data_IF_211815399555
#
_entry.id   IF_211815399555
#
_cell.length_a   1.000
_cell.length_b   1.000
_cell.length_c   1.000
_cell.angle_alpha   90.00
_cell.angle_beta   90.00
_cell.angle_gamma   90.00
#
_symmetry.space_group_name_H-M   'P 1'
#
loop_
_entity.id
_entity.type
_entity.pdbx_description
1 polymer ?
#
# COMPACT_ATOMS: atom_id res chain seq x y z
N UNK A 1 1.53 -19.44 49.92
CA UNK A 1 2.03 -19.31 49.41
C UNK A 1 1.56 -19.15 47.92
N UNK A 2 1.94 -19.02 48.05
CA UNK A 2 1.80 -19.14 46.48
C UNK A 2 1.86 -18.46 46.26
N UNK A 3 2.25 -18.17 45.46
CA UNK A 3 2.12 -17.70 44.49
C UNK A 3 2.19 -17.06 43.52
N UNK A 4 2.59 -17.15 42.74
CA UNK A 4 2.25 -16.60 42.04
C UNK A 4 2.43 -16.49 41.04
N UNK A 5 2.59 -15.97 40.69
CA UNK A 5 2.86 -16.51 39.39
C UNK A 5 2.81 -15.46 38.63
N UNK A 6 2.34 -15.58 37.95
CA UNK A 6 2.70 -15.08 36.88
C UNK A 6 3.26 -14.64 36.13
N UNK A 7 3.03 -14.53 35.49
CA UNK A 7 3.54 -14.24 34.78
C UNK A 7 3.42 -14.09 33.70
N UNK A 8 3.29 -13.43 33.51
CA UNK A 8 3.39 -13.09 32.25
C UNK A 8 4.15 -12.94 31.19
N UNK A 9 3.39 -12.77 30.48
CA UNK A 9 3.84 -12.12 29.77
C UNK A 9 4.19 -12.50 28.95
N UNK A 10 3.76 -11.77 28.46
CA UNK A 10 4.36 -11.80 27.30
C UNK A 10 4.09 -11.39 26.45
N UNK A 11 4.07 -10.83 26.31
CA UNK A 11 4.13 -10.72 25.67
C UNK A 11 4.21 -10.18 24.50
N UNK A 12 4.46 -10.09 24.01
CA UNK A 12 4.47 -9.69 22.91
C UNK A 12 4.57 -9.04 22.60
N UNK A 13 4.57 -9.19 21.65
CA UNK A 13 5.04 -9.39 20.76
C UNK A 13 5.23 -8.74 19.80
N UNK A 14 5.01 -8.74 19.57
CA UNK A 14 4.45 -8.56 19.19
C UNK A 14 4.69 -7.42 17.80
N UNK A 15 4.83 -7.76 17.95
CA UNK A 15 4.91 -6.50 17.70
C UNK A 15 5.19 -6.30 16.32
N UNK A 16 6.32 -7.06 16.03
CA UNK A 16 6.68 -6.34 14.70
C UNK A 16 5.82 -6.30 13.97
N UNK A 17 4.90 -7.13 14.02
CA UNK A 17 4.56 -7.32 13.05
C UNK A 17 4.38 -6.39 11.98
N UNK A 18 4.18 -5.19 12.51
CA UNK A 18 4.42 -4.43 11.78
C UNK A 18 4.24 -4.45 10.51
N UNK A 19 4.72 -5.22 9.50
CA UNK A 19 4.65 -5.09 8.56
C UNK A 19 4.05 -5.76 7.90
N UNK A 20 2.91 -6.35 8.19
CA UNK A 20 2.01 -6.86 7.69
C UNK A 20 1.65 -6.79 6.19
N UNK A 21 1.87 -6.75 5.24
CA UNK A 21 1.78 -6.31 3.84
C UNK A 21 0.41 -7.13 3.23
N UNK A 22 -0.46 -6.62 2.84
CA UNK A 22 -1.36 -7.40 2.45
C UNK A 22 -1.58 -6.93 0.85
N UNK A 23 -0.94 -7.70 -0.08
CA UNK A 23 -1.50 -7.39 -1.14
C UNK A 23 -2.54 -8.37 -2.14
N UNK A 24 -3.02 -7.30 -2.79
CA UNK A 24 -4.47 -7.95 -3.21
C UNK A 24 -4.11 -7.52 -5.18
N UNK A 25 -4.34 -8.45 -5.91
CA UNK A 25 -4.14 -8.51 -7.30
C UNK A 25 -5.36 -7.72 -7.63
N UNK A 26 -5.48 -6.84 -8.53
CA UNK A 26 -6.30 -5.95 -8.99
C UNK A 26 -6.57 -6.03 -10.46
N UNK A 27 -5.48 -6.10 -11.53
CA UNK A 27 -5.70 -6.52 -12.81
C UNK A 27 -4.47 -7.01 -13.35
N UNK A 28 -4.78 -7.79 -14.03
CA UNK A 28 -3.36 -8.25 -15.30
C UNK A 28 -3.09 -7.32 -16.36
N UNK A 29 -1.43 -7.37 -16.08
CA UNK A 29 -0.84 -6.59 -16.78
C UNK A 29 0.01 -7.12 -18.26
N UNK A 30 0.90 -6.84 -19.24
CA UNK A 30 1.20 -7.41 -20.13
C UNK A 30 2.37 -8.10 -19.67
N UNK A 31 2.43 -9.32 -20.24
CA UNK A 31 3.53 -10.45 -20.40
C UNK A 31 3.30 -11.38 -19.04
N UNK A 32 2.18 -11.47 -18.89
CA UNK A 32 2.18 -12.50 -17.47
C UNK A 32 2.74 -10.94 -16.14
N UNK A 33 2.46 -10.44 -16.12
CA UNK A 33 2.78 -9.53 -14.85
C UNK A 33 1.09 -8.90 -14.21
N UNK A 34 1.36 -8.96 -13.35
CA UNK A 34 -0.03 -8.34 -12.34
C UNK A 34 0.55 -7.05 -11.57
N UNK A 35 -0.50 -6.83 -11.35
CA UNK A 35 -0.71 -5.56 -10.49
C UNK A 35 -1.11 -5.50 -9.06
N UNK A 36 -0.62 -5.37 -7.95
CA UNK A 36 -1.14 -5.55 -7.14
C UNK A 36 -1.64 -4.24 -5.96
N UNK A 37 -2.31 -3.99 -5.05
CA UNK A 37 -2.27 -2.97 -4.13
C UNK A 37 -1.99 -3.66 -2.91
N UNK A 38 -0.96 -2.63 -1.76
CA UNK A 38 -1.25 -3.49 0.05
C UNK A 38 -2.31 -2.60 0.70
N UNK A 39 -3.13 -3.51 0.98
CA UNK A 39 -4.42 -2.92 1.36
C UNK A 39 -3.99 -2.26 2.75
N UNK A 40 -2.77 -3.06 3.83
CA UNK A 40 -2.58 -2.75 5.11
C UNK A 40 -2.10 -1.40 4.98
N UNK A 41 -1.17 -0.78 3.66
CA UNK A 41 -0.69 0.20 3.32
C UNK A 41 -1.96 2.05 3.19
N UNK A 42 -2.99 1.34 3.24
CA UNK A 42 -4.00 1.72 2.21
C UNK A 42 -4.80 2.83 3.51
N UNK A 43 -4.48 3.55 3.36
CA UNK A 43 -5.37 5.23 4.33
C UNK A 43 -6.00 6.31 3.39
N UNK A 44 -6.76 7.10 4.36
CA UNK A 44 -7.29 8.28 3.69
C UNK A 44 -6.38 9.47 4.51
N UNK A 45 -5.79 10.20 3.47
CA UNK A 45 -5.34 11.50 3.81
C UNK A 45 -6.20 12.47 4.95
N UNK A 46 -5.93 12.70 5.79
CA UNK A 46 -6.65 13.71 6.70
C UNK A 46 -6.60 15.04 6.02
N UNK A 47 -5.54 15.68 5.55
CA UNK A 47 -5.86 17.03 5.15
C UNK A 47 -6.00 16.99 3.77
N UNK A 48 -6.20 16.45 2.90
CA UNK A 48 -6.96 16.32 1.56
C UNK A 48 -8.25 15.20 1.51
N UNK A 49 -8.54 14.19 2.01
CA UNK A 49 -9.52 13.55 1.58
C UNK A 49 -8.88 12.37 0.93
N UNK A 50 -8.01 12.38 0.32
CA UNK A 50 -7.12 11.47 -0.79
C UNK A 50 -6.96 9.91 -0.34
N UNK A 51 -7.07 9.43 -1.11
CA UNK A 51 -6.98 7.76 -0.50
C UNK A 51 -5.71 7.30 -0.73
N UNK A 52 -4.66 7.28 -0.26
CA UNK A 52 -3.34 6.87 0.12
C UNK A 52 -3.09 5.16 -0.82
N UNK A 53 -2.48 4.89 -1.54
CA UNK A 53 -2.47 3.69 -1.80
C UNK A 53 -0.84 2.97 -2.59
N UNK A 54 -0.34 2.07 -2.01
CA UNK A 54 0.78 1.83 -2.26
C UNK A 54 0.68 0.45 -3.82
N UNK A 55 0.85 0.31 -4.93
CA UNK A 55 0.31 -0.21 -5.77
C UNK A 55 1.92 -1.08 -6.07
N UNK A 56 2.02 -2.17 -6.95
CA UNK A 56 3.31 -3.05 -7.94
C UNK A 56 2.80 -3.38 -8.94
N UNK A 57 3.46 -3.52 -9.36
CA UNK A 57 3.42 -4.77 -10.65
C UNK A 57 4.66 -5.64 -10.52
N UNK A 58 4.20 -6.96 -10.75
CA UNK A 58 4.90 -8.01 -10.86
C UNK A 58 4.57 -9.23 -11.21
N UNK A 59 5.25 -10.39 -11.20
CA UNK A 59 5.10 -11.71 -11.93
C UNK A 59 4.51 -12.23 -10.71
N UNK A 60 3.14 -13.09 -10.45
CA UNK A 60 2.31 -13.79 -9.85
C UNK A 60 2.77 -14.39 -8.89
N UNK A 61 4.27 -14.94 -8.97
CA UNK A 61 5.05 -16.12 -8.09
C UNK A 61 5.91 -14.76 -7.17
N UNK A 62 6.01 -13.56 -7.78
CA UNK A 62 6.67 -12.79 -6.42
C UNK A 62 6.32 -12.46 -5.34
N UNK A 63 7.27 -12.74 -4.81
CA UNK A 63 7.25 -11.93 -3.74
C UNK A 63 7.29 -10.66 -3.13
N UNK A 64 6.26 -9.68 -2.91
CA UNK A 64 6.49 -8.38 -2.74
C UNK A 64 6.48 -8.15 -1.11
N UNK A 65 7.10 -6.84 -0.82
CA UNK A 65 7.77 -6.63 0.30
C UNK A 65 8.66 -6.20 0.59
N UNK A 66 9.05 -4.77 1.71
CA UNK A 66 10.11 -5.07 1.89
C UNK A 66 11.66 -6.12 2.41
N UNK A 67 11.10 -6.93 2.77
CA UNK A 67 11.96 -7.86 3.54
C UNK A 67 11.65 -9.03 2.75
N UNK A 68 12.10 -9.33 2.09
CA UNK A 68 12.53 -10.35 2.26
C UNK A 68 14.05 -10.88 1.60
N UNK A 69 14.68 -11.86 2.16
CA UNK A 69 16.01 -12.31 1.82
C UNK A 69 16.01 -12.92 0.45
N UNK A 70 14.74 -13.31 0.11
CA UNK A 70 14.31 -13.67 -0.83
C UNK A 70 14.83 -12.68 -1.96
N UNK A 71 14.50 -12.51 -2.74
CA UNK A 71 14.27 -11.71 -3.55
C UNK A 71 12.85 -10.85 -3.49
N UNK A 72 12.81 -9.93 -3.19
CA UNK A 72 11.48 -8.96 -3.56
C UNK A 72 11.61 -8.58 -4.74
N UNK A 73 10.58 -8.96 -5.88
CA UNK A 73 10.66 -8.67 -7.06
C UNK A 73 9.26 -7.54 -6.93
N UNK A 74 9.11 -6.48 -7.90
CA UNK A 74 8.00 -5.69 -8.39
C UNK A 74 8.72 -4.33 -7.94
N UNK A 75 8.16 -3.61 -8.24
CA UNK A 75 8.24 -2.30 -8.70
C UNK A 75 6.64 -1.20 -8.65
N UNK A 76 7.02 -0.59 -8.44
CA UNK A 76 5.54 0.30 -8.16
C UNK A 76 5.66 1.95 -7.63
N UNK A 77 4.61 2.17 -7.03
CA UNK A 77 4.36 3.68 -6.65
C UNK A 77 3.49 3.96 -5.53
N UNK A 78 3.60 4.68 -4.72
CA UNK A 78 2.69 5.01 -4.02
C UNK A 78 1.74 6.27 -4.24
N UNK A 79 0.33 6.50 -4.59
CA UNK A 79 -0.38 7.48 -5.35
C UNK A 79 -1.43 7.84 -4.04
N UNK A 80 -1.86 8.94 -4.48
CA UNK A 80 -2.93 9.70 -4.10
C UNK A 80 -4.13 9.77 -4.14
N UNK A 81 -5.31 9.13 -4.57
CA UNK A 81 -6.35 9.37 -5.30
C UNK A 81 -7.55 10.24 -4.76
N UNK A 82 -8.21 10.96 -5.61
CA UNK A 82 -9.18 11.78 -5.62
C UNK A 82 -10.25 10.47 -6.47
N UNK A 83 -11.15 10.11 -5.49
CA UNK A 83 -12.55 8.78 -5.93
C UNK A 83 -13.43 9.78 -6.34
N UNK A 84 -13.66 10.78 -6.14
CA UNK A 84 -14.53 11.46 -6.98
C UNK A 84 -14.66 11.90 -8.54
N UNK A 85 -13.41 12.66 -8.16
CA UNK A 85 -12.83 13.54 -9.61
C UNK A 85 -11.63 12.36 -10.78
N UNK A 86 -11.74 11.06 -10.28
CA UNK A 86 -10.57 10.09 -10.48
C UNK A 86 -9.38 10.71 -10.79
N UNK A 87 -8.90 11.18 -10.41
CA UNK A 87 -7.38 11.75 -10.63
C UNK A 87 -6.44 11.44 -9.84
N UNK A 88 -5.35 11.46 -9.88
CA UNK A 88 -4.43 11.11 -8.28
C UNK A 88 -2.92 11.73 -8.94
N UNK A 89 -2.26 11.50 -7.72
CA UNK A 89 -1.16 12.60 -7.43
C UNK A 89 -0.03 11.62 -6.81
N UNK A 90 0.81 11.51 -8.01
CA UNK A 90 2.03 10.30 -7.28
C UNK A 90 3.03 10.66 -6.04
N UNK A 91 3.16 10.21 -4.88
CA UNK A 91 4.03 10.45 -3.63
C UNK A 91 5.57 10.01 -3.85
N UNK A 92 5.61 8.89 -4.18
CA UNK A 92 6.49 8.09 -4.55
C UNK A 92 7.21 7.00 -5.59
N UNK A 93 8.11 6.02 -5.16
CA UNK A 93 8.33 4.60 -5.59
C UNK A 93 8.80 4.00 -4.55
N UNK A 94 7.81 2.51 -5.08
CA UNK A 94 8.19 1.49 -4.35
C UNK A 94 8.92 0.97 -4.93
N UNK A 95 10.07 0.38 -4.12
CA UNK A 95 10.92 -0.93 -4.63
C UNK A 95 11.24 -1.59 -3.59
N UNK A 96 10.97 -2.75 -3.63
CA UNK A 96 10.49 -3.58 -2.83
C UNK A 96 12.41 -3.55 -1.49
N UNK A 97 13.66 -3.54 -2.28
CA UNK A 97 14.88 -3.40 -1.70
C UNK A 97 14.96 -2.41 -1.15
N UNK A 98 14.41 -0.78 -1.19
CA UNK A 98 14.77 0.14 -0.80
C UNK A 98 13.81 0.61 0.32
N UNK A 99 14.03 1.76 1.51
CA UNK A 99 13.01 2.63 1.75
C UNK A 99 12.00 2.97 1.04
N UNK A 100 10.84 3.48 1.68
CA UNK A 100 10.29 4.32 0.60
C UNK A 100 10.22 5.69 1.12
N UNK A 101 10.19 6.31 0.15
CA UNK A 101 10.69 7.96 0.03
C UNK A 101 9.26 8.58 -0.57
N UNK A 102 8.57 8.97 0.24
CA UNK A 102 7.72 9.44 0.19
C UNK A 102 8.09 11.37 -0.20
N UNK A 103 7.47 12.23 -0.98
CA UNK A 103 8.08 13.35 -1.16
C UNK A 103 6.67 14.02 -0.08
N UNK A 104 7.37 15.01 0.69
CA UNK A 104 7.00 15.32 1.95
C UNK A 104 5.87 16.55 1.31
N UNK A 105 6.07 16.95 0.13
CA UNK A 105 5.39 18.64 -0.49
C UNK A 105 4.41 17.81 -1.58
N UNK A 106 4.02 16.50 -1.51
CA UNK A 106 3.31 16.05 -2.68
C UNK A 106 2.18 16.88 -2.69
N UNK A 107 1.10 17.14 -1.45
CA UNK A 107 -0.01 17.86 -1.45
C UNK A 107 0.08 19.03 -2.07
N UNK A 108 0.80 19.46 -2.70
CA UNK A 108 0.84 20.91 -3.15
C UNK A 108 1.11 20.38 -4.94
N UNK A 109 1.18 19.27 -5.28
CA UNK A 109 1.64 19.01 -6.69
C UNK A 109 0.06 18.57 -7.34
N UNK A 110 0.17 18.98 -8.66
CA UNK A 110 -0.78 19.37 -9.75
C UNK A 110 -1.55 18.02 -9.64
N UNK A 111 -2.91 17.22 -9.72
CA UNK A 111 -2.92 16.39 -9.73
C UNK A 111 -3.49 16.28 -11.30
N UNK A 112 -2.82 14.41 -11.93
CA UNK A 112 -2.98 14.36 -13.09
C UNK A 112 -4.44 13.14 -13.47
N UNK A 113 -5.07 13.24 -14.15
CA UNK A 113 -6.28 12.13 -14.68
C UNK A 113 -5.55 10.67 -14.65
N UNK A 114 -6.12 9.70 -13.97
CA UNK A 114 -6.40 8.60 -13.81
C UNK A 114 -6.38 7.79 -15.26
N UNK A 115 -5.32 7.90 -16.14
CA UNK A 115 -5.60 7.32 -16.87
C UNK A 115 -4.90 5.63 -17.71
N UNK A 116 -5.82 5.22 -18.54
CA UNK A 116 -5.02 3.73 -18.46
C UNK A 116 -5.67 2.56 -17.90
N UNK A 117 -5.73 1.56 -17.89
CA UNK A 117 -6.88 0.58 -17.68
C UNK A 117 -6.15 0.17 -16.16
N UNK A 118 -4.79 0.46 -16.01
CA UNK A 118 -4.33 -0.03 -14.77
C UNK A 118 -4.56 0.78 -13.64
N UNK A 119 -4.27 2.12 -13.61
CA UNK A 119 -5.25 3.62 -13.11
C UNK A 119 -6.74 2.92 -12.84
N UNK A 120 -7.43 3.02 -13.86
CA UNK A 120 -8.78 2.54 -13.70
C UNK A 120 -8.93 1.63 -12.99
N UNK A 121 -8.89 0.15 -12.86
CA UNK A 121 -8.45 -0.37 -12.29
C UNK A 121 -8.49 -0.59 -10.83
N UNK A 122 -7.16 0.34 -10.69
CA UNK A 122 -7.21 0.22 -9.24
C UNK A 122 -8.33 1.22 -8.48
N UNK A 123 -8.52 2.30 -9.27
CA UNK A 123 -9.72 3.23 -8.75
C UNK A 123 -10.75 2.37 -8.27
N UNK A 124 -11.34 1.11 -9.15
CA UNK A 124 -12.71 0.54 -8.86
C UNK A 124 -12.15 -0.49 -8.08
N UNK A 125 -10.82 -0.56 -7.97
CA UNK A 125 -10.94 -1.65 -6.61
C UNK A 125 -10.59 -0.98 -5.27
N UNK A 126 -10.24 0.10 -5.02
CA UNK A 126 -9.91 0.71 -3.75
C UNK A 126 -11.14 1.72 -3.14
N UNK A 127 -11.22 2.63 -3.90
CA UNK A 127 -12.46 3.52 -3.36
C UNK A 127 -13.62 2.97 -2.72
N UNK A 128 -14.33 1.70 -3.20
CA UNK A 128 -15.32 1.02 -2.69
C UNK A 128 -15.01 1.23 -1.41
N UNK A 129 -13.69 0.60 -0.81
CA UNK A 129 -13.51 0.52 0.17
C UNK A 129 -12.75 1.90 1.54
N UNK A 130 -13.33 3.16 0.57
CA UNK A 130 -12.59 4.11 1.40
C UNK A 130 -12.92 4.54 2.42
N UNK A 131 -14.11 4.22 3.05
CA UNK A 131 -14.91 4.45 4.13
C UNK A 131 -14.14 3.61 5.36
N UNK A 132 -13.66 2.71 4.97
CA UNK A 132 -13.07 1.36 6.09
C UNK A 132 -11.99 1.80 6.41
N UNK A 133 -11.05 2.40 5.30
CA UNK A 133 -9.75 2.31 5.66
C UNK A 133 -9.29 3.56 7.07
N UNK A 134 -8.44 3.56 7.68
CA UNK A 134 -7.81 4.34 8.74
C UNK A 134 -7.61 6.13 8.01
N UNK A 135 -7.83 6.99 9.21
CA UNK A 135 -7.82 8.28 8.32
C UNK A 135 -6.08 8.87 9.22
N UNK A 136 -5.27 9.06 8.56
CA UNK A 136 -3.81 9.46 8.89
C UNK A 136 -3.57 11.15 8.22
#
# INVERSE_FOLDING_TARGET
MRRALALAATLSLIAGAASAETWTKYVDGPNGVQWSYDGDYTYKDKQTGRLVVMQAISKPEAKLGPSGPGKPDGVGSVVAIDCKDKNLITLGSYKPSAPLDIKATWRSDTPKKATGEDNAALIAAVCPHAAHVPVK
#
